data_IF_588640321519
#
_entry.id   IF_588640321519
#
_cell.length_a   1.000
_cell.length_b   1.000
_cell.length_c   1.000
_cell.angle_alpha   90.00
_cell.angle_beta   90.00
_cell.angle_gamma   90.00
#
_symmetry.space_group_name_H-M   'P 1'
#
loop_
_entity.id
_entity.type
_entity.pdbx_description
1 polymer ?
#
# COMPACT_ATOMS: atom_id res chain seq x y z
N UNK A 1 1.72 -26.82 6.52
CA UNK A 1 2.12 -26.64 5.47
C UNK A 1 1.26 -25.38 4.95
N UNK A 2 1.48 -24.53 4.53
CA UNK A 2 1.23 -22.94 4.43
C UNK A 2 0.25 -22.74 3.53
N UNK A 3 -0.74 -22.14 3.04
CA UNK A 3 -1.40 -21.73 2.28
C UNK A 3 -1.24 -22.18 0.50
N UNK A 4 0.13 -21.50 0.86
CA UNK A 4 0.92 -20.40 -0.77
C UNK A 4 2.08 -21.56 -0.86
N UNK A 5 2.32 -22.68 -0.12
CA UNK A 5 4.08 -23.84 -0.37
C UNK A 5 3.87 -24.05 -2.01
N UNK A 6 2.87 -24.50 -2.27
CA UNK A 6 2.96 -24.99 -3.83
C UNK A 6 2.91 -23.95 -4.75
N UNK A 7 2.22 -22.63 -4.74
CA UNK A 7 2.53 -21.67 -5.79
C UNK A 7 4.16 -21.13 -5.39
N UNK A 8 4.66 -20.93 -4.34
CA UNK A 8 5.93 -20.21 -4.12
C UNK A 8 7.52 -21.44 -4.59
N UNK A 9 6.84 -22.92 -4.65
CA UNK A 9 7.66 -23.44 -5.18
C UNK A 9 7.72 -23.50 -6.87
N UNK A 10 6.53 -23.31 -7.01
CA UNK A 10 6.61 -23.13 -8.57
C UNK A 10 7.29 -21.56 -9.52
N UNK A 11 6.83 -20.42 -8.54
CA UNK A 11 7.10 -19.47 -8.93
C UNK A 11 8.90 -19.26 -8.69
N UNK A 12 9.38 -19.82 -7.69
CA UNK A 12 10.81 -20.11 -7.20
C UNK A 12 11.44 -21.15 -8.67
N UNK A 13 10.53 -21.76 -9.46
CA UNK A 13 11.96 -22.13 -10.25
C UNK A 13 10.97 -21.40 -11.67
N UNK A 14 10.21 -20.82 -12.03
CA UNK A 14 9.93 -19.75 -13.11
C UNK A 14 10.92 -18.59 -12.96
N UNK A 15 11.26 -18.21 -11.80
CA UNK A 15 11.48 -16.87 -11.54
C UNK A 15 12.89 -16.54 -12.18
N UNK A 16 13.47 -15.34 -12.86
CA UNK A 16 14.78 -15.15 -13.02
C UNK A 16 15.35 -15.19 -11.61
N UNK A 17 16.84 -15.55 -11.82
CA UNK A 17 17.58 -15.09 -11.17
C UNK A 17 17.91 -13.66 -10.35
N UNK A 18 17.67 -13.40 -8.77
CA UNK A 18 18.12 -12.17 -8.46
C UNK A 18 19.29 -11.92 -7.89
N UNK A 19 19.72 -10.67 -8.36
CA UNK A 19 21.19 -9.78 -8.10
C UNK A 19 21.22 -10.13 -6.67
N UNK A 20 19.76 -9.94 -5.73
CA UNK A 20 20.55 -9.93 -4.48
C UNK A 20 20.88 -8.13 -4.04
N UNK A 21 20.77 -7.67 -4.97
CA UNK A 21 21.35 -6.14 -4.70
C UNK A 21 20.58 -5.54 -3.53
N UNK A 22 19.27 -5.88 -3.39
CA UNK A 22 18.24 -5.27 -2.26
C UNK A 22 18.70 -5.77 -1.08
N UNK A 23 18.43 -5.26 -0.02
CA UNK A 23 18.37 -5.78 1.27
C UNK A 23 16.48 -5.56 1.45
N UNK A 24 16.17 -6.29 2.62
CA UNK A 24 14.94 -6.16 2.70
C UNK A 24 14.31 -5.12 3.26
N UNK A 25 15.40 -4.12 3.91
CA UNK A 25 14.88 -2.79 4.42
C UNK A 25 14.70 -1.43 3.63
N UNK A 26 16.05 -2.04 2.31
CA UNK A 26 15.72 -1.18 1.22
C UNK A 26 14.82 -1.42 0.06
N UNK A 27 14.35 -2.62 0.38
CA UNK A 27 13.17 -2.74 -0.22
C UNK A 27 12.14 -3.00 0.13
N UNK A 28 11.56 -2.47 1.51
CA UNK A 28 10.61 -1.81 2.38
C UNK A 28 10.59 -0.07 1.98
N UNK A 29 12.14 0.31 2.04
CA UNK A 29 11.95 1.62 1.59
C UNK A 29 11.84 2.56 0.08
N UNK A 30 12.31 1.32 -0.65
CA UNK A 30 11.70 1.53 -2.22
C UNK A 30 10.37 1.71 -2.50
N UNK A 31 9.56 0.37 -2.04
CA UNK A 31 7.76 0.26 -1.67
C UNK A 31 7.41 1.64 -0.97
N UNK A 32 7.42 2.13 -0.18
CA UNK A 32 7.86 3.15 0.63
C UNK A 32 7.50 4.56 -0.26
N UNK A 33 8.43 4.19 -0.74
CA UNK A 33 9.19 5.36 -1.80
C UNK A 33 7.81 5.61 -3.14
N UNK A 34 7.80 4.02 -3.28
CA UNK A 34 6.83 4.32 -5.01
C UNK A 34 5.26 4.95 -4.53
N UNK A 35 4.61 4.35 -3.21
CA UNK A 35 3.83 4.24 -2.68
C UNK A 35 3.26 5.99 -1.98
N UNK A 36 4.63 6.61 -2.05
CA UNK A 36 4.40 8.14 -1.26
C UNK A 36 3.91 8.81 -2.90
N UNK A 37 5.20 8.61 -4.12
CA UNK A 37 5.10 9.04 -5.27
C UNK A 37 3.76 9.01 -6.12
N UNK A 38 3.89 7.34 -6.02
CA UNK A 38 2.29 7.22 -6.46
C UNK A 38 0.92 7.98 -6.26
N UNK A 39 0.46 7.39 -4.53
CA UNK A 39 -0.44 8.62 -3.99
C UNK A 39 -0.37 10.42 -4.01
N UNK A 40 0.52 10.31 -3.66
CA UNK A 40 0.86 11.89 -3.54
C UNK A 40 1.10 12.75 -5.49
N UNK A 41 1.47 11.84 -6.47
CA UNK A 41 0.82 11.92 -7.75
C UNK A 41 -0.32 12.53 -8.12
N UNK A 42 -1.23 10.88 -7.27
CA UNK A 42 -2.58 10.70 -7.97
C UNK A 42 -3.31 11.92 -7.19
N UNK A 43 -3.10 12.74 -5.92
CA UNK A 43 -3.38 13.27 -5.22
C UNK A 43 -3.70 14.71 -5.97
N UNK A 44 -2.36 15.11 -6.58
CA UNK A 44 -1.76 16.16 -7.56
C UNK A 44 -2.38 16.05 -9.06
N UNK A 45 -2.72 15.22 -9.59
CA UNK A 45 -3.63 14.82 -10.44
C UNK A 45 -5.25 15.04 -10.61
N UNK A 46 -5.64 15.14 -9.14
CA UNK A 46 -7.17 15.24 -8.65
C UNK A 46 -7.42 16.33 -8.25
N UNK A 47 -6.48 16.88 -7.98
CA UNK A 47 -6.71 18.83 -7.94
C UNK A 47 -6.71 19.59 -8.94
N UNK A 48 -6.03 18.94 -10.07
CA UNK A 48 -5.90 19.58 -11.46
C UNK A 48 -7.41 19.26 -12.56
N UNK A 49 -8.48 18.64 -11.63
CA UNK A 49 -9.61 18.65 -12.11
C UNK A 49 -9.98 18.22 -13.97
N UNK A 50 -8.49 17.69 -14.69
CA UNK A 50 -8.50 17.57 -15.34
C UNK A 50 -9.66 16.32 -16.11
N UNK A 51 -10.24 16.24 -17.47
CA UNK A 51 -10.71 15.53 -17.56
C UNK A 51 -10.65 13.75 -17.79
N UNK A 52 -8.77 13.42 -18.61
CA UNK A 52 -8.20 12.63 -18.28
C UNK A 52 -7.45 12.35 -17.04
N UNK A 53 -7.75 12.83 -15.53
CA UNK A 53 -7.24 12.61 -14.50
C UNK A 53 -6.94 10.69 -14.14
N UNK A 54 -7.81 10.74 -13.90
CA UNK A 54 -8.32 9.39 -13.98
C UNK A 54 -6.99 8.34 -14.98
N UNK A 55 -7.15 8.33 -15.84
CA UNK A 55 -6.36 7.80 -17.13
C UNK A 55 -4.51 8.12 -16.47
N UNK A 56 -4.24 9.61 -16.68
CA UNK A 56 -3.21 10.10 -16.29
C UNK A 56 -2.59 9.20 -14.65
N UNK A 57 -3.33 8.75 -13.82
CA UNK A 57 -3.25 8.55 -12.62
C UNK A 57 -2.65 7.18 -12.86
N UNK A 58 -3.49 6.68 -13.86
CA UNK A 58 -3.56 5.02 -13.94
C UNK A 58 -1.99 4.54 -14.85
N UNK A 59 -2.00 5.34 -15.57
CA UNK A 59 -0.88 5.63 -16.37
C UNK A 59 0.92 5.76 -15.49
N UNK A 60 0.52 6.75 -14.25
CA UNK A 60 1.30 6.86 -13.17
C UNK A 60 2.04 5.55 -12.92
N UNK A 61 0.86 5.17 -12.20
CA UNK A 61 0.75 3.84 -11.36
C UNK A 61 1.42 2.23 -12.38
N UNK A 62 0.91 2.28 -13.87
CA UNK A 62 1.48 1.57 -14.87
C UNK A 62 3.29 1.73 -14.60
N UNK A 63 3.86 2.80 -14.61
CA UNK A 63 5.20 3.09 -14.38
C UNK A 63 6.22 2.43 -13.11
N UNK A 64 5.33 2.95 -12.21
CA UNK A 64 5.65 3.14 -10.83
C UNK A 64 5.57 1.73 -10.74
N UNK A 65 4.21 0.71 -10.45
CA UNK A 65 4.53 -0.67 -10.31
C UNK A 65 5.27 -1.25 -11.46
N UNK A 66 5.19 -1.08 -12.94
CA UNK A 66 6.30 -2.01 -13.41
C UNK A 66 7.17 -1.45 -12.79
N UNK A 67 8.23 -0.55 -12.48
CA UNK A 67 9.15 -0.54 -12.13
C UNK A 67 9.52 -1.17 -10.65
N UNK A 68 8.62 -1.21 -9.60
CA UNK A 68 8.54 -1.40 -8.29
C UNK A 68 8.58 -3.53 -8.90
N UNK A 69 7.60 -3.79 -9.52
CA UNK A 69 7.65 -5.09 -9.64
C UNK A 69 9.29 -5.68 -10.28
N UNK A 70 9.81 -4.69 -11.25
CA UNK A 70 11.27 -5.21 -11.53
C UNK A 70 12.09 -4.76 -10.61
N UNK A 71 12.64 -4.05 -9.71
CA UNK A 71 13.13 -4.22 -8.62
C UNK A 71 12.92 -5.46 -7.77
N UNK A 72 11.48 -5.79 -7.48
CA UNK A 72 11.10 -7.13 -6.96
C UNK A 72 12.03 -8.17 -7.74
N UNK A 73 11.46 -8.33 -8.75
CA UNK A 73 11.91 -9.66 -9.36
C UNK A 73 13.49 -9.75 -9.73
N UNK A 74 13.45 -8.78 -10.21
CA UNK A 74 15.42 -8.69 -10.48
C UNK A 74 16.44 -8.45 -9.05
N UNK A 75 15.81 -7.89 -8.07
CA UNK A 75 17.16 -7.28 -6.80
C UNK A 75 16.66 -7.39 -5.68
N UNK A 76 15.49 -8.21 -5.03
CA UNK A 76 15.38 -8.37 -3.99
C UNK A 76 15.41 -9.54 -4.07
N UNK A 77 15.55 -10.01 -2.67
CA UNK A 77 16.16 -11.31 -2.16
C UNK A 77 15.13 -12.09 -1.87
N UNK A 78 15.54 -13.65 -2.24
CA UNK A 78 14.10 -14.44 -2.24
C UNK A 78 13.61 -14.68 -1.22
N UNK A 79 14.30 -14.70 -0.25
CA UNK A 79 13.21 -14.24 1.48
C UNK A 79 11.80 -13.26 1.88
N UNK A 80 12.20 -12.49 0.66
CA UNK A 80 11.23 -11.22 -0.12
C UNK A 80 10.06 -11.53 -1.05
N UNK A 81 11.05 -11.48 -1.71
CA UNK A 81 10.23 -12.21 -3.35
C UNK A 81 8.92 -13.20 -3.09
N UNK A 82 9.50 -14.40 -2.29
CA UNK A 82 8.60 -15.51 -1.93
C UNK A 82 8.06 -15.23 -1.09
N UNK A 83 8.06 -14.44 -0.11
CA UNK A 83 7.48 -14.26 1.22
C UNK A 83 6.21 -14.47 1.00
N UNK A 84 4.92 -15.03 2.19
CA UNK A 84 4.12 -14.82 2.34
C UNK A 84 3.31 -13.29 2.30
N UNK A 85 3.27 -12.38 2.77
CA UNK A 85 3.41 -10.82 2.94
C UNK A 85 3.37 -10.72 1.45
N UNK A 86 4.35 -10.98 0.51
CA UNK A 86 4.62 -9.86 -1.02
C UNK A 86 3.62 -11.33 -1.78
N UNK A 87 3.17 -12.35 -1.46
CA UNK A 87 2.00 -12.88 -2.05
C UNK A 87 0.66 -12.37 -2.22
N UNK A 88 0.19 -12.44 -0.37
CA UNK A 88 -0.68 -11.31 0.02
C UNK A 88 -0.79 -9.71 -0.65
N UNK A 89 0.17 -8.95 -0.80
CA UNK A 89 0.15 -7.41 -1.72
C UNK A 89 0.21 -7.94 -3.01
N UNK A 90 0.79 -8.82 -3.34
CA UNK A 90 0.64 -9.10 -4.74
C UNK A 90 -0.93 -9.12 -5.22
N UNK A 91 -1.55 -10.64 -4.08
CA UNK A 91 -3.09 -10.31 -4.74
C UNK A 91 -3.85 -9.36 -4.60
N UNK A 92 -3.90 -8.59 -3.17
CA UNK A 92 -4.71 -7.31 -3.02
C UNK A 92 -4.81 -6.55 -3.93
N UNK A 93 -3.18 -6.09 -4.16
CA UNK A 93 -3.00 -4.78 -5.76
C UNK A 93 -3.66 -5.58 -7.14
N UNK A 94 -3.40 -6.39 -7.07
CA UNK A 94 -3.77 -7.10 -8.70
C UNK A 94 -5.71 -7.01 -8.51
N UNK A 95 -5.81 -7.01 -7.34
CA UNK A 95 -7.37 -7.31 -7.59
C UNK A 95 -7.59 -5.35 -7.10
N UNK A 96 -7.52 -5.05 -6.62
CA UNK A 96 -7.28 -3.16 -6.58
C UNK A 96 -7.25 -2.52 -7.82
N UNK A 97 -6.64 -2.79 -8.82
CA UNK A 97 -6.19 -2.92 -10.32
C UNK A 97 -7.23 -3.18 -10.90
N UNK A 98 -7.35 -4.51 -10.99
CA UNK A 98 -8.67 -5.17 -11.52
C UNK A 98 -9.99 -3.79 -11.42
N UNK A 99 -10.26 -3.66 -10.45
CA UNK A 99 -11.34 -2.92 -10.10
C UNK A 99 -11.33 -1.72 -10.48
N UNK A 100 -9.96 -0.44 -10.85
CA UNK A 100 -9.54 0.53 -11.50
C UNK A 100 -10.33 -0.14 -12.88
N UNK A 101 -9.37 -1.02 -13.32
CA UNK A 101 -9.99 -1.25 -14.96
C UNK A 101 -11.38 -0.48 -14.70
N UNK A 102 -12.35 -2.15 -14.31
CA UNK A 102 -13.38 -2.43 -14.72
C UNK A 102 -14.00 -0.82 -14.28
N UNK A 103 -13.69 0.00 -13.05
CA UNK A 103 -13.95 1.71 -13.27
C UNK A 103 -13.86 2.27 -14.21
N UNK A 104 -13.09 2.52 -15.25
CA UNK A 104 -12.02 2.72 -16.11
C UNK A 104 -13.26 2.89 -17.51
N UNK A 105 -14.08 1.48 -17.19
CA UNK A 105 -14.67 1.35 -18.21
C UNK A 105 -16.05 1.75 -17.97
N UNK A 106 -16.42 1.90 -16.91
CA UNK A 106 -17.44 2.95 -15.96
C UNK A 106 -18.83 1.45 -15.48
N UNK A 107 -17.92 0.60 -15.44
CA UNK A 107 -18.84 -0.73 -15.25
C UNK A 107 -19.09 -0.65 -13.72
N UNK A 108 -18.58 -0.49 -12.73
CA UNK A 108 -18.50 0.00 -11.13
C UNK A 108 -18.06 1.78 -10.61
N UNK A 109 -18.96 2.40 -9.33
CA UNK A 109 -18.68 3.48 -9.02
C UNK A 109 -17.33 3.88 -8.92
N UNK A 110 -17.07 5.00 -9.62
CA UNK A 110 -15.34 5.66 -9.05
C UNK A 110 -15.25 5.61 -7.85
N UNK A 111 -15.97 5.95 -6.80
CA UNK A 111 -15.30 6.22 -5.63
C UNK A 111 -14.81 4.55 -4.99
N UNK A 112 -15.47 3.40 -5.76
CA UNK A 112 -14.92 1.83 -5.20
C UNK A 112 -13.91 1.69 -5.80
N UNK A 113 -13.99 1.90 -7.58
CA UNK A 113 -12.37 1.62 -8.00
C UNK A 113 -11.49 2.05 -8.09
N UNK A 114 -11.25 3.46 -7.51
CA UNK A 114 -10.29 4.32 -7.55
C UNK A 114 -10.00 4.74 -5.73
N UNK A 115 -10.97 4.42 -4.64
CA UNK A 115 -10.40 5.16 -3.48
C UNK A 115 -10.48 3.95 -2.26
N UNK A 116 -11.63 3.35 -2.58
CA UNK A 116 -12.24 2.15 -1.49
C UNK A 116 -11.09 1.01 -1.65
N UNK A 117 -10.94 0.61 -3.42
CA UNK A 117 -10.36 -0.87 -3.37
C UNK A 117 -8.89 -0.54 -2.91
N UNK A 118 -8.09 0.45 -2.82
CA UNK A 118 -6.60 0.91 -2.43
C UNK A 118 -6.47 0.84 -0.74
N UNK A 119 -7.93 1.65 -0.63
CA UNK A 119 -7.44 1.63 0.68
C UNK A 119 -8.12 0.32 1.88
N UNK A 120 -8.46 -0.12 0.91
CA UNK A 120 -9.24 -1.68 1.13
C UNK A 120 -7.96 -2.87 1.28
N UNK A 121 -7.12 -2.80 0.23
CA UNK A 121 -5.80 -3.21 -0.39
C UNK A 121 -5.15 -2.87 0.67
N UNK A 122 -4.59 -1.97 1.04
CA UNK A 122 -3.35 -1.10 1.74
C UNK A 122 -3.71 -2.09 3.30
N UNK A 123 -5.10 -1.85 3.78
CA UNK A 123 -5.74 -1.92 4.97
C UNK A 123 -5.56 -3.58 5.40
N UNK A 124 -5.74 -4.43 4.10
CA UNK A 124 -5.98 -5.79 4.37
C UNK A 124 -4.42 -6.65 4.07
N UNK A 125 -3.46 -6.12 2.85
CA UNK A 125 -2.17 -5.83 3.13
C UNK A 125 -1.34 -5.97 4.82
N UNK A 126 -2.02 -4.83 5.16
CA UNK A 126 -1.21 -4.41 6.53
C UNK A 126 -1.23 -5.08 7.44
N UNK A 127 -2.75 -5.48 7.47
CA UNK A 127 -3.39 -6.61 8.43
C UNK A 127 -3.03 -7.68 8.51
N UNK A 128 -2.66 -8.39 7.08
CA UNK A 128 -1.66 -9.78 6.92
C UNK A 128 -0.12 -9.42 7.10
N UNK A 129 0.60 -8.85 6.82
CA UNK A 129 1.63 -8.19 7.10
C UNK A 129 2.24 -8.57 8.60
N UNK A 130 0.72 -7.85 9.27
CA UNK A 130 1.59 -7.97 10.66
C UNK A 130 0.95 -9.30 11.40
N UNK A 131 -0.04 -9.99 10.87
CA UNK A 131 -0.21 -11.38 10.77
C UNK A 131 0.78 -12.70 10.79
N UNK A 132 1.35 -12.70 9.72
CA UNK A 132 2.71 -13.15 8.88
C UNK A 132 3.98 -13.04 10.10
N UNK A 133 4.42 -11.62 10.42
CA UNK A 133 5.01 -11.08 11.14
C UNK A 133 5.64 -11.36 12.97
N UNK A 134 3.63 -11.78 13.38
CA UNK A 134 3.53 -12.11 14.87
C UNK A 134 3.38 -13.68 14.58
N UNK A 135 3.06 -14.25 13.45
CA UNK A 135 3.44 -16.02 13.37
C UNK A 135 4.73 -16.24 13.04
N UNK A 136 5.64 -15.14 12.69
CA UNK A 136 7.18 -15.70 12.57
C UNK A 136 7.74 -15.37 13.91
N UNK A 137 7.21 -15.02 14.76
CA UNK A 137 7.87 -14.29 16.38
C UNK A 137 8.21 -13.15 16.48
N UNK A 138 7.96 -12.36 15.57
CA UNK A 138 8.52 -10.86 15.45
C UNK A 138 7.20 -9.78 15.91
N UNK A 139 6.82 -10.35 17.19
CA UNK A 139 5.13 -9.31 17.75
C UNK A 139 5.71 -7.84 17.24
N UNK A 140 7.04 -7.33 18.03
CA UNK A 140 6.95 -6.10 17.89
C UNK A 140 6.81 -5.39 16.64
N UNK A 141 7.23 -6.04 15.57
CA UNK A 141 7.33 -5.63 14.02
C UNK A 141 5.35 -5.91 13.80
N UNK A 142 5.21 -6.94 13.81
CA UNK A 142 3.91 -7.44 13.45
C UNK A 142 2.89 -6.53 13.49
N UNK A 143 2.81 -6.07 15.52
CA UNK A 143 1.80 -5.24 16.29
C UNK A 143 1.87 -3.98 15.61
N UNK A 144 2.66 -3.64 14.67
CA UNK A 144 3.02 -2.28 14.31
C UNK A 144 2.40 -2.15 13.12
N UNK A 145 2.43 -3.23 12.54
CA UNK A 145 1.32 -3.25 10.75
C UNK A 145 0.16 -3.87 11.07
N UNK A 146 -0.06 -4.20 12.13
CA UNK A 146 -1.70 -4.55 12.19
C UNK A 146 -2.17 -2.72 12.91
N UNK A 147 -1.17 -2.29 13.43
CA UNK A 147 -2.13 -0.91 13.94
C UNK A 147 -2.47 0.15 12.39
N UNK A 148 -1.17 0.13 11.67
CA UNK A 148 -1.25 0.21 10.70
C UNK A 148 -2.71 0.06 9.92
N UNK A 149 -2.73 -0.94 9.91
CA UNK A 149 -4.25 -2.14 9.49
C UNK A 149 -5.30 -1.39 9.81
N UNK A 150 -5.26 -1.07 11.06
CA UNK A 150 -6.65 -0.50 12.16
C UNK A 150 -7.10 1.23 11.68
N UNK A 151 -5.67 1.78 11.47
CA UNK A 151 -5.67 3.15 10.66
C UNK A 151 -6.67 2.84 9.55
N UNK A 152 -6.13 2.49 8.56
CA UNK A 152 -6.86 2.13 7.59
C UNK A 152 -7.92 1.66 7.26
N UNK A 153 -8.65 0.81 7.92
CA UNK A 153 -10.10 0.34 8.32
C UNK A 153 -10.60 1.83 8.77
N UNK A 154 -10.05 2.34 9.61
CA UNK A 154 -10.80 3.69 10.56
C UNK A 154 -10.91 5.08 9.06
N UNK A 155 -9.88 4.95 8.31
CA UNK A 155 -9.92 5.48 6.96
C UNK A 155 -10.84 5.35 5.43
N UNK A 156 -10.87 3.99 5.82
CA UNK A 156 -11.87 3.01 5.06
C UNK A 156 -13.43 3.28 5.08
N UNK A 157 -13.33 3.72 6.79
CA UNK A 157 -15.07 3.38 7.28
C UNK A 157 -14.97 5.53 7.04
N UNK A 158 -14.18 6.12 7.33
CA UNK A 158 -14.55 7.23 7.19
C UNK A 158 -14.60 7.70 5.72
N UNK A 159 -14.17 7.26 4.65
CA UNK A 159 -14.31 7.08 3.02
C UNK A 159 -16.06 6.41 2.77
N UNK A 160 -16.37 5.81 3.73
CA UNK A 160 -17.35 5.43 3.41
C UNK A 160 -18.63 5.83 3.42
N UNK A 161 -18.77 6.44 4.75
CA UNK A 161 -19.72 7.23 5.46
C UNK A 161 -19.76 8.68 5.33
N UNK A 162 -18.68 9.66 4.95
CA UNK A 162 -17.90 10.76 4.54
C UNK A 162 -17.29 10.82 3.86
N UNK A 163 -17.15 10.39 2.75
CA UNK A 163 -16.34 10.48 1.44
C UNK A 163 -15.84 11.77 1.11
N UNK A 164 -17.09 12.88 1.18
CA UNK A 164 -16.78 14.41 0.91
C UNK A 164 -15.72 15.29 1.60
N UNK A 165 -16.00 14.83 2.65
CA UNK A 165 -14.85 15.08 4.03
C UNK A 165 -13.10 14.92 3.70
N UNK A 166 -13.03 13.54 3.08
CA UNK A 166 -12.09 12.87 2.63
C UNK A 166 -11.54 13.17 1.75
N UNK A 167 -12.24 13.82 0.13
CA UNK A 167 -11.86 13.88 -0.89
C UNK A 167 -10.64 14.79 -1.01
N UNK A 168 -10.61 16.31 -0.39
CA UNK A 168 -9.96 16.59 -0.68
C UNK A 168 -8.39 16.75 -0.01
N UNK A 169 -7.92 15.43 0.51
CA UNK A 169 -6.74 14.82 0.91
C UNK A 169 -6.67 13.25 1.29
N UNK A 170 -7.42 12.62 0.51
CA UNK A 170 -7.98 11.81 0.70
C UNK A 170 -6.60 10.66 0.18
N UNK A 171 -6.28 10.71 -1.23
CA UNK A 171 -4.84 10.37 -1.49
C UNK A 171 -3.67 10.66 -1.15
N UNK A 172 -3.37 11.59 -0.56
CA UNK A 172 -2.44 12.16 0.76
C UNK A 172 -2.55 11.26 2.04
N UNK A 173 -3.67 11.29 2.40
CA UNK A 173 -4.12 10.43 3.76
C UNK A 173 -3.55 9.31 3.35
N UNK A 174 -3.35 8.43 1.98
CA UNK A 174 -3.15 7.42 2.09
C UNK A 174 -2.03 6.72 1.47
N UNK A 175 -1.44 7.97 0.98
CA UNK A 175 0.02 8.02 0.70
C UNK A 175 1.05 7.88 2.00
N UNK A 176 0.68 8.42 2.93
CA UNK A 176 0.78 8.57 4.51
C UNK A 176 1.09 7.33 5.09
N UNK A 177 -0.62 6.22 4.94
CA UNK A 177 -0.95 5.20 5.59
C UNK A 177 0.07 4.29 5.10
N UNK A 178 0.44 4.04 3.42
CA UNK A 178 0.87 3.06 2.61
C UNK A 178 2.76 3.58 3.03
N UNK A 179 3.33 4.61 3.42
CA UNK A 179 4.72 5.18 3.11
C UNK A 179 5.19 5.11 4.54
N UNK A 180 4.24 5.19 5.87
CA UNK A 180 5.04 5.22 7.45
C UNK A 180 4.78 3.93 8.25
N UNK A 181 4.32 3.03 7.91
CA UNK A 181 4.53 2.10 8.35
C UNK A 181 5.81 0.99 8.30
N UNK A 182 6.38 1.37 6.96
CA UNK A 182 7.41 0.96 6.28
C UNK A 182 8.56 1.70 6.88
N UNK A 183 8.36 2.92 6.57
CA UNK A 183 9.56 3.59 7.10
C UNK A 183 9.82 3.86 9.03
N UNK A 184 8.86 3.92 9.48
CA UNK A 184 9.06 3.58 10.61
C UNK A 184 9.30 1.95 10.96
N UNK A 185 9.02 1.22 10.44
CA UNK A 185 9.56 -0.44 10.88
C UNK A 185 10.88 -0.75 10.51
N UNK A 186 11.84 0.50 9.45
CA UNK A 186 12.91 0.40 9.00
C UNK A 186 13.88 1.31 9.99
N UNK A 187 13.13 2.47 10.04
CA UNK A 187 14.03 3.25 10.40
C UNK A 187 14.29 3.59 12.10
N UNK A 188 13.73 2.87 12.70
CA UNK A 188 12.70 3.43 14.51
C UNK A 188 13.07 2.17 15.05
N UNK A 189 13.58 2.34 16.55
CA UNK A 189 12.86 1.06 17.31
C UNK A 189 11.76 1.73 18.34
N UNK A 190 10.74 2.23 17.79
CA UNK A 190 9.58 2.34 18.89
C UNK A 190 8.90 1.43 18.79
N UNK A 191 8.17 1.54 19.94
CA UNK A 191 7.20 0.45 20.13
C UNK A 191 6.07 0.58 19.27
N UNK A 192 5.65 -0.70 19.17
CA UNK A 192 3.96 -1.13 18.07
C UNK A 192 3.37 0.30 18.14
N UNK A 193 2.41 0.67 19.63
CA UNK A 193 1.88 1.33 19.82
C UNK A 193 2.11 3.04 19.43
N UNK A 194 3.78 3.55 19.85
CA UNK A 194 3.94 4.61 18.95
C UNK A 194 3.98 4.33 17.45
N UNK A 195 4.22 3.41 16.75
CA UNK A 195 4.24 3.55 15.15
C UNK A 195 2.58 3.82 14.89
N UNK A 196 1.85 2.82 15.46
CA UNK A 196 0.23 3.16 15.39
C UNK A 196 0.17 4.59 15.33
N UNK A 197 0.69 5.54 16.63
CA UNK A 197 -0.23 6.56 16.84
C UNK A 197 0.41 7.61 16.21
N UNK A 198 1.71 7.41 15.84
CA UNK A 198 1.91 8.61 14.18
C UNK A 198 1.88 8.18 13.42
N UNK A 199 1.72 6.94 12.83
CA UNK A 199 0.45 6.42 11.52
C UNK A 199 -0.73 7.55 11.78
N UNK A 200 -1.67 6.65 12.35
CA UNK A 200 -2.77 7.73 13.18
C UNK A 200 -2.93 9.01 12.75
N UNK A 201 -1.72 9.83 13.29
CA UNK A 201 -1.97 11.59 13.85
C UNK A 201 -1.18 11.96 12.35
N UNK A 202 -0.24 11.61 11.85
CA UNK A 202 0.20 11.70 10.74
C UNK A 202 -1.40 11.82 9.40
N UNK A 203 -2.00 10.61 9.34
CA UNK A 203 -3.02 10.68 8.41
C UNK A 203 -4.24 11.09 9.26
N UNK A 204 -4.51 11.49 10.38
CA UNK A 204 -5.33 12.46 10.66
C UNK A 204 -5.22 13.86 10.65
N UNK A 205 -3.88 14.44 10.75
CA UNK A 205 -3.76 15.28 10.42
C UNK A 205 -3.45 15.74 8.91
N UNK A 206 -3.42 14.86 8.15
CA UNK A 206 -3.13 15.67 6.26
C UNK A 206 -4.56 15.39 5.61
N UNK A 207 -5.82 14.92 6.55
CA UNK A 207 -7.43 14.87 6.44
C UNK A 207 -7.65 16.09 7.26
N UNK A 208 -7.25 16.83 8.30
CA UNK A 208 -7.73 17.88 8.77
C UNK A 208 -6.98 18.82 8.04
N UNK A 209 -5.92 18.84 7.73
CA UNK A 209 -5.23 20.25 6.65
C UNK A 209 -6.01 20.09 5.44
N UNK A 210 -6.37 18.87 4.92
CA UNK A 210 -6.88 19.48 3.51
C UNK A 210 -8.69 19.76 3.65
N UNK A 211 -8.94 19.33 4.92
CA UNK A 211 -10.77 20.24 4.87
C UNK A 211 -10.98 21.69 5.72
N UNK A 212 -8.87 21.90 5.86
CA UNK A 212 -9.08 23.54 6.30
C UNK A 212 -8.97 24.12 4.97
N UNK A 213 -8.38 23.55 4.08
CA UNK A 213 -7.74 23.98 2.78
C UNK A 213 -9.04 23.89 1.21
N UNK A 214 -9.66 23.34 1.55
CA UNK A 214 -10.55 22.85 0.80
C UNK A 214 -11.76 24.27 0.99
#
# INVERSE_FOLDING_TARGET
MGAFDGLRNRLQRVAPATSGRLTASEFLLSGAAAGLVGWGGTQVVAWSSRADGALLATALWVVLMGGFIGLTVLHAPDSVRFSDAMLAWGAVNTTAMALTVVGLLGVIPEQLAFWHAWVASTTVGYCWTGGVLEGAGQPARGRGYLGAGVVGLCLLTAGAVEFPLIAPAGYLALAALHALPMVLDVRTALPAVHRTGVVGVVVAAVLVAGVITA
#
